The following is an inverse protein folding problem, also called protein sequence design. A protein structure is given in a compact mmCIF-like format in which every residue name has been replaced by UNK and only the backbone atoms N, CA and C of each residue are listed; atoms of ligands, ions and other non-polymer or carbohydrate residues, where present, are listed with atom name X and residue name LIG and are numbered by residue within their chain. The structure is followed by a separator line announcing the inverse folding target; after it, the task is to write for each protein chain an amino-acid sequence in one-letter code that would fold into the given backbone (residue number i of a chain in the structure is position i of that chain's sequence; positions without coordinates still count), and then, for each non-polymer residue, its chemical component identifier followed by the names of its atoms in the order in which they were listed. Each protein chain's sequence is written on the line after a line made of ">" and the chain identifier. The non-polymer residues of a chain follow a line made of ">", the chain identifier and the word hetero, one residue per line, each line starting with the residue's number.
data_IF_050499191792
#
_entry.id   IF_050499191792
#
_cell.length_a   1.000
_cell.length_b   1.000
_cell.length_c   1.000
_cell.angle_alpha   90.00
_cell.angle_beta   90.00
_cell.angle_gamma   90.00
#
_symmetry.space_group_name_H-M   'P 1'
#
loop_
_entity.id
_entity.type
_entity.pdbx_description
1 polymer ?
#
# COMPACT_ATOMS: atom_id res chain seq x y z
N UNK A 1 -20.86 -2.73 8.32
CA UNK A 1 -20.03 -1.63 8.61
C UNK A 1 -18.42 -2.77 8.56
N UNK A 2 -18.63 -3.53 9.90
CA UNK A 2 -17.26 -4.36 9.85
C UNK A 2 -16.76 -5.60 9.12
N UNK A 3 -18.21 -5.93 8.33
CA UNK A 3 -18.29 -6.72 7.04
C UNK A 3 -17.89 -6.28 5.90
N UNK A 4 -18.30 -5.15 5.50
CA UNK A 4 -17.76 -4.17 4.20
C UNK A 4 -16.26 -4.17 4.58
N UNK A 5 -15.79 -3.48 5.86
CA UNK A 5 -14.38 -3.30 5.90
C UNK A 5 -13.39 -4.59 5.77
N UNK A 6 -13.87 -5.52 6.08
CA UNK A 6 -13.35 -7.25 6.20
C UNK A 6 -13.40 -7.08 4.49
N UNK A 7 -14.56 -7.05 4.03
CA UNK A 7 -14.45 -7.41 2.60
C UNK A 7 -13.34 -6.41 1.50
N UNK A 8 -13.32 -5.23 1.77
CA UNK A 8 -12.56 -3.91 1.14
C UNK A 8 -10.89 -4.58 1.24
N UNK A 9 -11.10 -5.28 2.60
CA UNK A 9 -9.43 -5.46 2.63
C UNK A 9 -9.35 -6.85 1.78
N UNK A 10 -10.05 -7.83 2.05
CA UNK A 10 -9.91 -9.12 1.38
C UNK A 10 -10.36 -9.04 -0.43
N UNK A 11 -10.29 -7.99 -0.75
CA UNK A 11 -10.33 -7.58 -2.30
C UNK A 11 -8.69 -6.92 -2.71
N UNK A 12 -8.60 -6.18 -1.28
CA UNK A 12 -7.18 -5.27 -1.79
C UNK A 12 -5.59 -6.50 -1.35
N UNK A 13 -6.42 -7.87 -0.73
CA UNK A 13 -5.12 -8.97 -0.90
C UNK A 13 -5.65 -9.77 -1.84
N UNK A 14 -7.02 -9.98 -2.94
CA UNK A 14 -6.93 -10.86 -3.68
C UNK A 14 -5.96 -10.26 -4.75
N UNK A 15 -6.48 -9.07 -4.98
CA UNK A 15 -5.64 -8.20 -6.35
C UNK A 15 -4.43 -8.26 -6.33
N UNK A 16 -3.54 -8.09 -5.36
CA UNK A 16 -2.64 -8.40 -4.98
C UNK A 16 -1.85 -9.48 -5.46
N UNK A 17 -2.71 -10.76 -4.58
CA UNK A 17 -2.59 -12.39 -5.33
C UNK A 17 -2.63 -12.58 -6.88
N UNK A 18 -3.06 -12.14 -7.28
CA UNK A 18 -3.63 -12.26 -8.62
C UNK A 18 -2.35 -11.55 -9.57
N UNK A 19 -1.51 -10.32 -9.15
CA UNK A 19 -0.69 -9.76 -9.71
C UNK A 19 0.41 -10.64 -9.76
N UNK A 20 0.56 -10.53 -8.66
CA UNK A 20 2.06 -11.69 -8.38
C UNK A 20 2.25 -13.36 -8.66
N UNK A 21 0.99 -13.66 -9.04
CA UNK A 21 0.76 -15.16 -10.29
C UNK A 21 0.64 -14.56 -11.44
N UNK A 22 1.42 -13.47 -12.11
CA UNK A 22 1.72 -13.39 -13.59
C UNK A 22 2.93 -12.48 -13.44
N UNK A 23 3.95 -12.40 -12.35
CA UNK A 23 5.22 -11.88 -12.33
C UNK A 23 6.28 -12.96 -11.70
N UNK A 24 7.87 -12.68 -12.16
CA UNK A 24 8.46 -13.78 -12.40
C UNK A 24 9.10 -14.03 -10.28
N UNK A 25 8.29 -14.09 -10.17
CA UNK A 25 8.04 -14.28 -8.41
C UNK A 25 9.17 -13.45 -7.31
N UNK A 26 10.15 -12.62 -8.11
CA UNK A 26 11.03 -11.66 -7.51
C UNK A 26 10.37 -10.81 -6.32
N UNK A 27 11.26 -10.46 -5.35
CA UNK A 27 11.26 -9.51 -4.46
C UNK A 27 10.66 -8.12 -4.46
N UNK A 28 11.10 -7.69 -6.11
CA UNK A 28 10.72 -6.47 -6.57
C UNK A 28 9.56 -6.41 -7.35
N UNK A 29 9.28 -7.79 -7.92
CA UNK A 29 7.82 -8.44 -8.41
C UNK A 29 6.69 -7.65 -7.37
N UNK A 30 6.93 -8.69 -5.98
CA UNK A 30 6.28 -8.75 -5.37
C UNK A 30 6.06 -7.11 -4.66
N UNK A 31 6.86 -6.32 -4.40
CA UNK A 31 6.59 -4.49 -4.02
C UNK A 31 5.99 -4.16 -4.91
N UNK A 32 6.34 -4.41 -6.36
CA UNK A 32 5.54 -3.50 -7.67
C UNK A 32 4.26 -4.03 -7.37
N UNK A 33 3.76 -5.53 -6.99
CA UNK A 33 1.95 -5.65 -6.91
C UNK A 33 1.58 -5.17 -5.84
N UNK A 34 2.05 -4.61 -4.49
CA UNK A 34 1.37 -4.35 -3.47
C UNK A 34 1.16 -2.44 -4.31
N UNK A 35 2.13 -2.09 -4.84
CA UNK A 35 1.87 -0.50 -4.81
C UNK A 35 0.78 -0.93 -5.77
N UNK A 36 0.95 -1.08 -7.37
CA UNK A 36 -0.33 -1.52 -8.46
C UNK A 36 -1.58 -1.73 -8.40
N UNK A 37 -1.65 -2.94 -6.97
CA UNK A 37 -3.20 -3.44 -6.65
C UNK A 37 -3.18 -1.78 -5.63
N UNK A 38 -3.02 -1.11 -5.62
CA UNK A 38 -3.21 0.39 -4.70
C UNK A 38 -4.22 1.11 -5.62
N UNK A 39 -3.87 1.04 -6.52
CA UNK A 39 -4.38 1.64 -7.70
C UNK A 39 -4.78 1.61 -8.95
N UNK A 40 -5.51 0.36 -8.90
CA UNK A 40 -6.22 -0.51 -9.83
C UNK A 40 -7.47 -1.28 -9.59
N UNK A 41 -8.08 -1.89 -10.37
CA UNK A 41 -9.39 -2.80 -10.17
C UNK A 41 -10.50 -2.16 -9.25
N UNK A 42 -10.92 -2.94 -8.30
CA UNK A 42 -12.31 -2.80 -7.58
C UNK A 42 -12.03 -1.72 -6.45
N UNK A 43 -10.37 -1.12 -5.96
CA UNK A 43 -9.98 -1.35 -4.89
C UNK A 43 -9.60 0.21 -5.05
N UNK A 44 -9.17 0.95 -6.15
CA UNK A 44 -9.56 2.15 -6.58
C UNK A 44 -10.60 3.15 -7.28
N UNK A 45 -11.47 3.40 -6.62
CA UNK A 45 -12.50 4.15 -7.53
C UNK A 45 -13.19 5.02 -6.21
N UNK A 46 -13.87 5.95 -7.18
CA UNK A 46 -14.60 6.66 -6.03
C UNK A 46 -15.30 6.87 -4.84
N UNK A 47 -16.37 5.69 -5.17
CA UNK A 47 -17.10 4.39 -4.23
C UNK A 47 -16.20 4.38 -3.15
N UNK A 48 -15.20 3.44 -3.35
CA UNK A 48 -14.67 2.73 -2.39
C UNK A 48 -13.14 3.99 -1.67
N UNK A 49 -12.57 4.67 -2.28
CA UNK A 49 -11.95 5.55 -1.47
C UNK A 49 -12.90 6.60 -0.75
N UNK A 50 -14.05 7.10 -0.89
CA UNK A 50 -15.25 7.89 -0.25
C UNK A 50 -15.11 7.11 0.87
N UNK A 51 -15.43 5.55 0.58
CA UNK A 51 -16.00 4.93 1.88
C UNK A 51 -14.52 4.41 2.93
N UNK A 52 -13.27 4.59 2.35
CA UNK A 52 -12.89 4.62 2.99
C UNK A 52 -12.39 5.61 3.72
N UNK A 53 -12.57 7.21 3.61
CA UNK A 53 -12.66 8.22 4.18
C UNK A 53 -13.49 8.54 5.54
N UNK A 54 -14.68 7.42 4.54
CA UNK A 54 -15.95 7.45 6.08
C UNK A 54 -15.14 6.51 7.28
N UNK A 55 -14.68 5.57 7.06
CA UNK A 55 -13.66 4.68 7.90
C UNK A 55 -13.18 5.22 8.88
N UNK A 56 -12.15 6.48 7.76
CA UNK A 56 -11.07 6.84 8.77
C UNK A 56 -11.54 7.63 9.86
N UNK A 57 -12.95 8.48 9.15
CA UNK A 57 -13.37 9.69 10.03
C UNK A 57 -14.17 8.72 11.34
N UNK A 58 -14.62 7.29 11.14
CA UNK A 58 -15.44 6.83 12.02
C UNK A 58 -14.50 5.89 13.42
N UNK A 59 -13.00 5.95 12.77
CA UNK A 59 -12.14 5.21 13.27
C UNK A 59 -11.45 6.60 14.44
N UNK A 60 -11.40 7.66 14.56
CA UNK A 60 -11.61 8.87 14.92
C UNK A 60 -12.30 8.86 16.46
N UNK A 61 -13.34 8.26 16.73
CA UNK A 61 -14.48 7.97 17.50
C UNK A 61 -14.94 6.65 17.95
N UNK A 62 -14.72 5.40 17.16
CA UNK A 62 -14.71 4.34 17.77
C UNK A 62 -13.68 3.50 18.11
N UNK A 63 -13.43 3.23 19.60
CA UNK A 63 -12.22 2.11 19.73
C UNK A 63 -12.24 0.94 19.15
N UNK A 64 -13.39 0.08 18.54
CA UNK A 64 -13.27 -0.84 17.96
C UNK A 64 -12.83 -0.90 16.46
N UNK A 65 -13.23 0.71 15.68
CA UNK A 65 -13.08 0.88 14.28
C UNK A 65 -11.06 1.41 14.51
N UNK A 66 -11.26 1.84 15.39
CA UNK A 66 -9.56 2.24 15.65
C UNK A 66 -8.37 0.87 15.61
N UNK A 67 -9.23 0.02 16.78
CA UNK A 67 -8.14 -0.80 16.74
C UNK A 67 -8.72 -1.74 15.80
N UNK A 68 -9.65 -2.23 14.93
CA UNK A 68 -9.20 -2.85 13.51
C UNK A 68 -8.49 -2.15 12.56
N UNK A 69 -8.46 -0.81 12.62
CA UNK A 69 -7.56 0.41 11.71
C UNK A 69 -5.93 0.04 12.43
N UNK A 70 -5.89 0.08 13.61
CA UNK A 70 -4.48 -0.50 13.57
C UNK A 70 -4.26 -2.00 13.17
N UNK A 71 -4.76 -2.86 13.00
CA UNK A 71 -4.75 -4.14 12.83
C UNK A 71 -3.76 -4.39 11.28
N UNK A 72 -5.02 -3.79 10.83
CA UNK A 72 -5.01 -3.60 8.96
C UNK A 72 -3.46 -3.04 8.51
N UNK A 73 -3.28 -1.76 9.37
CA UNK A 73 -2.09 -0.75 8.75
C UNK A 73 -0.97 -1.69 9.50
N UNK A 74 -0.82 -2.46 10.91
CA UNK A 74 0.43 -2.72 11.02
C UNK A 74 0.47 -4.19 10.12
N UNK A 75 -0.64 -4.77 9.71
CA UNK A 75 -0.40 -6.51 8.88
C UNK A 75 0.32 -5.32 7.63
N UNK A 76 -0.69 -4.83 6.83
CA UNK A 76 0.23 -3.91 5.73
C UNK A 76 1.54 -3.66 5.90
N UNK A 77 1.72 -3.09 6.30
CA UNK A 77 3.21 -1.79 7.01
C UNK A 77 4.06 -3.43 7.31
N UNK A 78 4.08 -5.03 7.98
CA UNK A 78 4.75 -5.82 8.09
C UNK A 78 4.99 -6.82 7.09
N UNK A 79 4.06 -7.04 6.33
CA UNK A 79 3.68 -7.07 4.53
C UNK A 79 5.17 -6.19 3.74
N UNK A 80 4.98 -5.04 3.49
CA UNK A 80 5.65 -4.32 2.88
C UNK A 80 6.87 -4.28 3.36
N UNK A 81 7.18 -4.27 4.91
CA UNK A 81 8.85 -4.50 5.62
C UNK A 81 9.31 -5.74 4.59
N UNK A 82 8.47 -6.74 4.93
CA UNK A 82 8.88 -8.08 4.73
C UNK A 82 9.88 -8.50 2.84
N UNK A 83 9.29 -7.63 2.38
CA UNK A 83 9.30 -7.24 1.03
C UNK A 83 10.67 -6.57 1.09
N UNK A 84 10.84 -5.40 1.46
CA UNK A 84 12.31 -4.74 1.58
C UNK A 84 13.40 -5.02 2.09
N UNK A 85 13.20 -5.92 3.04
CA UNK A 85 14.14 -7.06 3.75
C UNK A 85 14.35 -8.10 2.72
N UNK A 86 13.10 -8.83 2.02
CA UNK A 86 14.24 -9.20 0.62
C UNK A 86 14.61 -8.74 -0.11
N UNK A 87 14.56 -7.69 -0.59
CA UNK A 87 15.07 -7.13 -1.73
C UNK A 87 16.35 -6.49 -1.56
N UNK A 88 17.00 -5.90 0.07
CA UNK A 88 18.20 -6.09 0.96
C UNK A 88 19.17 -7.02 0.93
N UNK A 89 18.34 -8.36 1.29
CA UNK A 89 18.87 -9.47 1.33
C UNK A 89 19.33 -10.36 -0.31
N UNK A 90 18.64 -10.07 -1.43
CA UNK A 90 18.97 -10.03 -2.64
C UNK A 90 20.06 -9.52 -3.42
N UNK A 91 20.11 -7.98 -2.53
CA UNK A 91 21.01 -7.15 -3.20
C UNK A 91 22.23 -7.14 -2.42
N UNK A 92 22.29 -7.65 -1.34
CA UNK A 92 23.84 -7.17 -0.63
C UNK A 92 24.02 -6.34 -0.22
N UNK A 93 22.35 -5.03 0.25
CA UNK A 93 22.63 -4.27 1.00
C UNK A 93 21.73 -3.86 2.07
N UNK A 94 22.17 -2.82 2.80
CA UNK A 94 21.25 -2.45 3.68
C UNK A 94 20.13 -1.78 3.88
N UNK A 95 19.04 -1.66 4.12
CA UNK A 95 17.77 -0.72 3.78
C UNK A 95 16.90 -0.71 5.30
N UNK A 96 16.90 0.50 5.85
CA UNK A 96 15.83 0.79 6.30
C UNK A 96 14.21 0.75 6.28
N UNK A 97 14.17 -0.84 6.36
CA UNK A 97 13.22 -1.51 6.01
C UNK A 97 11.57 -0.96 6.38
N UNK A 98 11.49 -1.05 7.84
CA UNK A 98 10.57 -0.45 8.66
C UNK A 98 9.73 1.03 8.08
N UNK A 99 11.14 1.97 8.05
CA UNK A 99 10.96 3.58 7.30
C UNK A 99 10.68 3.75 5.92
N UNK A 100 11.07 2.84 5.20
CA UNK A 100 10.50 2.19 3.73
C UNK A 100 9.19 1.77 4.00
N UNK A 101 8.60 0.86 4.44
CA UNK A 101 7.29 0.51 4.79
C UNK A 101 6.35 1.33 5.16
N UNK A 102 6.76 2.05 5.94
CA UNK A 102 5.85 3.69 7.17
C UNK A 102 5.70 4.54 5.61
N UNK A 103 6.49 4.56 4.36
CA UNK A 103 6.59 5.67 3.93
C UNK A 103 6.00 5.73 2.85
N UNK A 104 5.68 4.51 2.51
CA UNK A 104 5.33 3.73 1.18
C UNK A 104 3.48 4.00 1.17
N UNK A 105 3.13 3.04 2.73
CA UNK A 105 1.98 3.49 3.36
C UNK A 105 1.40 4.56 3.28
N UNK A 106 1.90 5.57 4.02
CA UNK A 106 1.62 7.00 3.84
C UNK A 106 1.57 7.67 2.54
N UNK A 107 2.31 7.65 1.82
CA UNK A 107 2.40 7.51 0.35
C UNK A 107 1.08 7.47 -0.45
N UNK A 108 0.62 6.40 -0.24
CA UNK A 108 -0.62 5.09 -1.08
C UNK A 108 -1.90 6.30 -0.02
N UNK A 109 -1.96 6.25 1.30
CA UNK A 109 -2.98 7.02 1.87
C UNK A 109 -3.34 8.51 1.51
N UNK A 110 -2.03 9.47 1.27
CA UNK A 110 -1.98 10.60 0.88
C UNK A 110 -2.31 10.55 -0.67
N UNK A 111 -2.15 9.98 -1.56
CA UNK A 111 -2.80 9.43 -2.93
C UNK A 111 -4.52 9.29 -3.16
N UNK A 112 -4.65 8.33 -2.34
CA UNK A 112 -6.26 8.10 -1.99
C UNK A 112 -6.74 9.25 -1.40
N UNK A 113 -6.13 9.98 -0.79
CA UNK A 113 -7.11 10.98 0.18
C UNK A 113 -6.86 12.00 -1.14
N UNK A 114 -6.28 12.94 -1.42
CA UNK A 114 -6.31 13.75 -2.39
C UNK A 114 -6.70 13.64 -3.15
N UNK A 115 -6.87 12.37 -3.68
CA UNK A 115 -7.92 11.85 -4.77
C UNK A 115 -9.62 11.50 -4.68
N UNK A 116 -9.45 11.32 -3.96
CA UNK A 116 -10.93 11.30 -2.72
C UNK A 116 -11.76 12.48 -2.80
N UNK A 117 -10.95 13.97 -2.57
CA UNK A 117 -11.27 15.43 -2.78
C UNK A 117 -11.54 15.85 -3.86
N UNK A 118 -10.57 15.35 -5.06
CA UNK A 118 -10.51 15.92 -6.28
C UNK A 118 -10.07 14.87 -7.62
N UNK A 119 -10.84 13.79 -7.98
CA UNK A 119 -10.79 13.25 -9.02
C UNK A 119 -10.20 13.46 -10.30
N UNK A 120 -9.50 14.95 -10.86
CA UNK A 120 -9.07 15.74 -11.33
C UNK A 120 -7.90 16.22 -11.32
N UNK A 121 -7.36 15.96 -9.81
CA UNK A 121 -5.94 16.39 -9.12
C UNK A 121 -5.17 15.89 -10.15
N UNK A 122 -4.88 14.57 -10.00
CA UNK A 122 -4.10 13.73 -11.18
C UNK A 122 -4.86 12.37 -11.39
N UNK A 123 -3.93 11.54 -12.75
CA UNK A 123 -4.15 10.11 -12.87
C UNK A 123 -3.92 9.05 -11.98
N UNK A 124 -4.59 8.05 -11.70
CA UNK A 124 -4.24 6.80 -11.00
C UNK A 124 -2.69 6.40 -11.83
N UNK A 125 -2.36 6.21 -12.88
CA UNK A 125 -0.97 6.06 -13.06
C UNK A 125 -0.27 6.44 -12.44
N UNK A 126 -0.49 8.00 -12.53
CA UNK A 126 0.66 9.10 -12.24
C UNK A 126 1.01 8.54 -10.46
N UNK A 127 -0.03 8.82 -9.94
CA UNK A 127 0.27 8.61 -8.78
C UNK A 127 0.64 7.09 -7.96
N UNK A 128 0.51 5.54 -9.12
CA UNK A 128 1.29 4.66 -9.11
C UNK A 128 2.97 4.78 -9.41
N UNK A 129 3.08 5.79 -10.41
CA UNK A 129 4.56 5.79 -10.76
C UNK A 129 5.20 6.69 -9.73
N UNK A 130 4.46 7.49 -8.74
CA UNK A 130 5.04 8.07 -7.80
C UNK A 130 5.72 7.23 -6.63
N UNK A 131 4.70 6.61 -6.35
CA UNK A 131 5.28 5.65 -5.33
C UNK A 131 5.80 4.53 -5.75
N UNK A 132 5.91 3.80 -6.95
CA UNK A 132 6.59 2.71 -7.72
C UNK A 132 7.88 4.01 -7.18
N UNK A 133 8.61 4.87 -7.77
CA UNK A 133 9.91 5.33 -7.79
C UNK A 133 10.40 5.72 -6.66
N UNK A 134 9.58 5.78 -5.40
CA UNK A 134 9.70 6.40 -4.20
C UNK A 134 10.30 4.92 -3.51
N UNK A 135 9.78 3.75 -3.61
CA UNK A 135 9.91 2.55 -3.18
C UNK A 135 11.18 1.87 -3.80
N UNK A 136 11.67 2.32 -5.10
CA UNK A 136 13.03 2.23 -5.72
C UNK A 136 14.23 2.97 -5.47
N UNK A 137 13.81 4.20 -5.12
CA UNK A 137 14.50 5.38 -4.21
C UNK A 137 14.98 4.52 -3.03
N UNK A 138 14.72 3.98 -2.15
CA UNK A 138 15.08 3.05 -0.87
C UNK A 138 15.60 2.13 -1.16
N UNK A 139 15.63 1.10 -2.05
CA UNK A 139 16.64 0.08 -3.09
C UNK A 139 18.04 0.54 -3.40
N UNK A 140 17.70 2.37 -4.33
CA UNK A 140 18.86 2.34 -4.85
C UNK A 140 19.44 2.87 -3.96
N UNK A 141 19.40 4.14 -3.03
CA UNK A 141 20.08 4.38 -1.92
C UNK A 141 20.55 3.37 -0.69
N UNK A 142 20.49 2.48 -0.94
CA UNK A 142 20.69 1.29 0.14
C UNK A 142 21.98 0.63 0.49
N UNK A 143 22.82 0.74 1.38
CA UNK A 143 24.57 0.80 1.81
C UNK A 143 24.78 -0.27 1.15
N UNK A 144 25.77 -0.67 0.53
CA UNK A 144 26.53 -2.03 0.69
C UNK A 144 26.83 -2.71 1.61
N UNK A 145 26.55 -3.69 2.01
CA UNK A 145 26.99 -4.21 3.12
C UNK A 145 28.56 -4.93 3.68
#
# INVERSE_FOLDING_TARGET
>A
MLSTYQELTDQLREETRKYLETQGGTPEDRLLAIIRSSFRGQIFNEFILTTWLGFWGAAVSSEQLRALNKKLYADYRKELESVFKAIALQNHTQIDAKGAALTITALIDGFWLEWALDHKAFSPKKAEKCCITMAQMFAKNAQSV
#
